data_IF_625250680997
#
_entry.id   IF_625250680997
#
_cell.length_a   1.000
_cell.length_b   1.000
_cell.length_c   1.000
_cell.angle_alpha   90.00
_cell.angle_beta   90.00
_cell.angle_gamma   90.00
#
_symmetry.space_group_name_H-M   'P 1'
#
loop_
_entity.id
_entity.type
_entity.pdbx_description
1 polymer ?
#
# COMPACT_ATOMS: atom_id res chain seq x y z
N UNK A 1 -20.35 13.63 2.79
CA UNK A 1 -20.96 12.94 4.26
C UNK A 1 -19.87 11.86 4.17
N UNK A 2 -19.18 11.83 5.85
CA UNK A 2 -18.11 11.18 5.88
C UNK A 2 -18.60 9.88 6.21
N UNK A 3 -19.94 9.52 5.86
CA UNK A 3 -20.44 8.17 6.58
C UNK A 3 -20.98 7.26 5.29
N UNK A 4 -20.99 7.50 4.06
CA UNK A 4 -20.70 6.47 2.82
C UNK A 4 -19.80 5.72 2.73
N UNK A 5 -19.73 4.86 3.85
CA UNK A 5 -19.35 3.30 3.13
C UNK A 5 -19.42 2.80 2.47
N UNK A 6 -19.24 2.28 1.45
CA UNK A 6 -19.75 1.07 0.35
C UNK A 6 -18.91 -0.22 1.01
N UNK A 7 -19.94 -0.92 1.77
CA UNK A 7 -19.48 -2.04 2.04
C UNK A 7 -20.02 -2.87 1.13
N UNK A 8 -19.19 -4.07 0.41
CA UNK A 8 -19.54 -5.53 -0.67
C UNK A 8 -19.09 -6.64 -0.30
N UNK A 9 -19.72 -7.46 -0.07
CA UNK A 9 -19.22 -8.82 -0.54
C UNK A 9 -18.20 -9.49 -0.58
N UNK A 10 -17.53 -10.05 -0.65
CA UNK A 10 -16.45 -10.16 -1.31
C UNK A 10 -16.30 -11.34 -2.38
N UNK A 11 -17.87 -11.81 -2.34
CA UNK A 11 -18.19 -13.23 -3.00
C UNK A 11 -18.66 -12.23 -4.68
N UNK A 12 -19.07 -10.88 -4.48
CA UNK A 12 -19.57 -9.99 -5.69
C UNK A 12 -18.46 -9.60 -6.90
N UNK A 13 -17.30 -9.87 -6.04
CA UNK A 13 -16.30 -9.44 -7.10
C UNK A 13 -15.55 -10.58 -7.11
N UNK A 14 -15.51 -10.96 -8.89
CA UNK A 14 -14.69 -12.27 -9.64
C UNK A 14 -12.95 -11.70 -9.19
N UNK A 15 -12.70 -13.25 -8.68
CA UNK A 15 -10.99 -13.62 -8.52
C UNK A 15 -10.37 -13.06 -9.59
N UNK A 16 -9.34 -12.45 -9.37
CA UNK A 16 -8.87 -11.74 -10.53
C UNK A 16 -7.45 -12.11 -10.37
N UNK A 17 -6.85 -13.48 -10.20
CA UNK A 17 -5.46 -13.70 -9.98
C UNK A 17 -4.54 -12.81 -9.44
N UNK A 18 -4.96 -12.20 -8.50
CA UNK A 18 -4.13 -11.45 -7.70
C UNK A 18 -3.08 -11.82 -7.06
N UNK A 19 -1.47 -11.52 -6.54
CA UNK A 19 -0.60 -11.78 -6.03
C UNK A 19 -0.14 -10.73 -5.06
N UNK A 20 0.11 -10.98 -3.76
CA UNK A 20 1.16 -9.71 -3.14
C UNK A 20 2.47 -10.45 -2.57
N UNK A 21 3.14 -10.01 -2.86
CA UNK A 21 4.82 -9.82 -2.03
C UNK A 21 4.87 -9.18 -1.24
N UNK A 22 5.96 -10.02 -0.24
CA UNK A 22 6.47 -8.79 0.44
C UNK A 22 7.98 -9.07 0.49
N UNK A 23 8.62 -7.85 0.89
CA UNK A 23 10.02 -8.01 0.61
C UNK A 23 10.69 -7.50 2.28
N UNK A 24 11.38 -8.25 2.83
CA UNK A 24 12.23 -7.94 3.98
C UNK A 24 12.97 -6.47 3.29
N UNK A 25 12.52 -5.63 4.29
CA UNK A 25 13.30 -4.40 4.55
C UNK A 25 14.38 -4.02 5.23
N UNK A 26 15.07 -3.03 5.51
CA UNK A 26 16.04 -3.07 6.52
C UNK A 26 15.58 -2.23 8.07
N UNK A 27 14.06 -2.46 8.35
CA UNK A 27 13.53 -2.31 9.28
C UNK A 27 13.63 -2.63 10.82
N UNK A 28 14.21 -1.88 11.47
CA UNK A 28 14.68 -2.47 12.90
C UNK A 28 13.84 -3.02 12.98
N UNK A 29 14.27 -4.54 13.87
CA UNK A 29 13.78 -5.34 14.42
C UNK A 29 13.88 -5.09 15.58
N UNK A 30 12.66 -4.17 16.19
CA UNK A 30 12.32 -4.21 17.76
C UNK A 30 11.96 -5.94 17.94
N UNK A 31 13.36 -6.70 18.37
CA UNK A 31 12.78 -7.70 19.24
C UNK A 31 11.86 -7.19 20.79
N UNK A 32 10.87 -7.00 20.18
CA UNK A 32 9.88 -6.93 21.32
C UNK A 32 9.05 -7.75 22.02
N UNK A 33 10.33 -8.21 23.48
CA UNK A 33 9.33 -8.76 23.95
C UNK A 33 8.26 -9.40 23.68
N UNK A 34 7.68 -10.16 23.67
CA UNK A 34 6.78 -11.27 23.88
C UNK A 34 6.10 -11.06 25.23
N UNK A 35 6.03 -9.93 25.86
CA UNK A 35 5.24 -9.58 26.93
C UNK A 35 3.66 -10.03 26.64
N UNK A 36 3.33 -10.62 27.59
CA UNK A 36 1.68 -10.80 27.50
C UNK A 36 1.17 -9.76 26.94
N UNK A 37 0.22 -9.50 25.95
CA UNK A 37 -0.39 -8.48 25.57
C UNK A 37 -1.93 -8.41 26.21
N UNK A 38 -1.80 -7.39 27.24
CA UNK A 38 -3.28 -7.05 27.54
C UNK A 38 -4.02 -6.35 26.99
N UNK A 39 -5.14 -7.00 26.97
CA UNK A 39 -6.01 -6.40 25.54
C UNK A 39 -6.54 -5.27 25.51
N UNK A 40 -6.09 -4.10 25.66
CA UNK A 40 -6.21 -2.72 25.40
C UNK A 40 -5.46 -2.57 24.11
N UNK A 41 -6.41 -1.99 23.36
CA UNK A 41 -5.94 -1.70 21.74
C UNK A 41 -4.67 -0.46 22.11
N UNK A 42 -3.76 -0.36 21.91
CA UNK A 42 -2.33 0.59 21.98
C UNK A 42 -3.14 1.61 20.88
N UNK A 43 -3.93 2.34 20.05
CA UNK A 43 -3.83 3.32 19.63
C UNK A 43 -3.65 4.34 20.46
N UNK A 44 -2.73 5.15 20.66
CA UNK A 44 -2.43 6.13 21.79
C UNK A 44 -3.52 7.52 21.68
N UNK A 45 -3.66 8.07 22.33
CA UNK A 45 -4.26 9.50 22.43
C UNK A 45 -4.11 10.20 21.13
N UNK A 46 -2.61 10.13 20.84
CA UNK A 46 -2.06 11.50 20.04
C UNK A 46 -1.86 11.05 18.16
N UNK A 47 -2.68 11.28 17.39
CA UNK A 47 -2.69 10.78 15.57
C UNK A 47 -1.65 11.19 15.24
N UNK A 48 -0.66 10.32 15.30
CA UNK A 48 0.54 10.43 13.84
C UNK A 48 0.71 10.69 12.75
N UNK A 49 1.18 11.96 12.24
CA UNK A 49 0.92 12.67 10.54
C UNK A 49 2.27 12.07 10.01
N UNK A 50 1.66 11.70 8.91
CA UNK A 50 2.94 11.30 7.70
C UNK A 50 2.58 11.89 6.29
N UNK A 51 4.06 12.35 5.95
CA UNK A 51 4.34 12.95 4.50
C UNK A 51 4.10 11.95 3.51
N UNK A 52 3.04 11.68 2.66
CA UNK A 52 2.99 10.98 1.94
C UNK A 52 3.45 11.04 0.23
N UNK A 53 4.51 10.71 -0.30
CA UNK A 53 4.52 11.20 -1.75
C UNK A 53 3.98 9.59 -2.37
N UNK A 54 3.32 9.63 -3.53
CA UNK A 54 2.41 9.40 -4.31
C UNK A 54 2.27 9.61 -5.60
N UNK A 55 3.50 8.82 -6.03
CA UNK A 55 3.98 8.07 -7.80
C UNK A 55 3.24 7.88 -8.93
N UNK A 56 2.72 7.81 -10.01
CA UNK A 56 2.23 7.09 -10.81
C UNK A 56 2.94 6.60 -12.19
N UNK A 57 3.00 5.40 -13.11
CA UNK A 57 3.43 5.08 -14.12
C UNK A 57 2.88 5.79 -15.19
N UNK A 58 3.49 6.31 -16.29
CA UNK A 58 2.69 6.67 -17.78
C UNK A 58 1.29 5.99 -17.65
N UNK A 59 1.41 4.51 -17.85
CA UNK A 59 0.31 3.71 -17.77
C UNK A 59 -0.49 3.94 -17.59
N UNK A 60 -0.67 4.30 -15.64
CA UNK A 60 -1.71 4.62 -14.77
C UNK A 60 -2.47 5.49 -15.19
N UNK A 61 -1.33 6.77 -15.48
CA UNK A 61 -2.29 7.92 -15.97
C UNK A 61 -2.90 7.87 -16.77
N UNK A 62 -2.33 7.15 -17.96
CA UNK A 62 -3.45 7.63 -19.04
C UNK A 62 -4.39 6.26 -18.70
N UNK A 63 -4.71 5.27 -18.63
CA UNK A 63 -5.64 4.79 -17.86
C UNK A 63 -7.02 5.54 -17.01
N UNK A 64 -6.54 6.38 -15.82
CA UNK A 64 -7.25 7.29 -15.34
C UNK A 64 -7.52 8.62 -16.53
N UNK A 65 -7.29 8.72 -17.60
CA UNK A 65 -7.51 9.80 -18.83
C UNK A 65 -6.84 10.89 -18.63
N UNK A 66 -5.46 10.99 -18.07
CA UNK A 66 -4.67 12.06 -17.92
C UNK A 66 -3.99 11.73 -16.67
N UNK A 67 -3.20 13.61 -16.44
CA UNK A 67 -2.53 13.90 -15.52
C UNK A 67 -3.72 14.66 -14.21
N UNK A 68 -4.61 15.81 -14.89
CA UNK A 68 -5.43 15.65 -13.80
C UNK A 68 -6.79 14.75 -13.55
N UNK A 69 -6.68 13.64 -13.98
CA UNK A 69 -7.43 12.96 -13.84
C UNK A 69 -6.98 11.24 -12.94
N UNK A 70 -5.33 11.60 -13.08
CA UNK A 70 -4.85 10.68 -11.91
C UNK A 70 -4.49 11.27 -10.52
N UNK A 71 -4.24 12.67 -10.70
CA UNK A 71 -4.17 13.52 -9.44
C UNK A 71 -5.50 13.49 -8.17
N UNK A 72 -6.95 13.53 -9.48
CA UNK A 72 -8.51 13.04 -8.61
C UNK A 72 -8.44 11.83 -7.88
N UNK A 73 -7.77 10.68 -8.52
CA UNK A 73 -7.23 9.37 -8.38
C UNK A 73 -6.79 9.06 -7.38
N UNK A 74 -5.64 9.47 -6.99
CA UNK A 74 -4.52 9.69 -5.99
C UNK A 74 -5.22 9.92 -4.17
N UNK A 75 -6.06 11.39 -5.34
CA UNK A 75 -6.69 12.29 -3.64
C UNK A 75 -7.60 11.48 -2.76
N UNK A 76 -8.80 10.98 -3.85
CA UNK A 76 -9.29 10.06 -3.79
C UNK A 76 -8.88 8.54 -2.96
N UNK A 77 -7.95 7.79 -3.49
CA UNK A 77 -7.21 7.09 -2.87
C UNK A 77 -7.03 7.17 -1.49
N UNK A 78 -6.06 8.62 -1.18
CA UNK A 78 -5.50 8.95 -0.12
C UNK A 78 -6.39 9.20 0.47
N UNK A 79 -7.59 9.63 0.74
CA UNK A 79 -9.04 9.75 1.53
C UNK A 79 -9.51 8.56 1.74
N UNK A 80 -9.72 7.46 1.03
CA UNK A 80 -10.11 6.23 1.42
C UNK A 80 -9.11 5.66 2.26
N UNK A 81 -7.54 5.51 2.32
CA UNK A 81 -6.83 5.04 2.73
C UNK A 81 -6.59 5.93 3.92
N UNK A 82 -6.98 7.37 4.58
CA UNK A 82 -6.99 8.07 6.03
C UNK A 82 -8.64 7.16 6.52
N UNK A 83 -9.33 6.85 5.83
CA UNK A 83 -10.26 6.60 6.55
C UNK A 83 -10.27 5.26 7.25
N UNK A 84 -9.37 4.21 6.54
CA UNK A 84 -9.14 3.13 7.10
C UNK A 84 -8.17 3.37 8.50
N UNK A 85 -6.94 4.19 8.23
CA UNK A 85 -5.75 4.18 9.27
C UNK A 85 -6.26 5.31 10.43
N UNK A 86 -6.99 5.99 10.04
CA UNK A 86 -7.46 7.13 11.52
C UNK A 86 -8.13 6.34 12.20
N UNK A 87 -9.08 5.28 11.69
CA UNK A 87 -9.93 4.81 12.72
C UNK A 87 -9.08 3.64 13.29
N UNK A 88 -8.16 2.35 12.53
CA UNK A 88 -7.19 1.89 12.96
C UNK A 88 -6.29 1.66 13.97
N UNK A 89 -5.87 2.55 13.04
CA UNK A 89 -4.11 2.61 13.55
C UNK A 89 -3.94 4.33 14.68
N UNK A 90 -5.17 5.26 14.48
CA UNK A 90 -4.79 6.46 14.72
C UNK A 90 -3.38 7.11 13.74
N UNK A 91 -3.67 6.60 12.60
CA UNK A 91 -2.27 7.63 11.70
C UNK A 91 -3.24 8.86 10.41
N UNK A 92 -2.89 9.18 9.84
CA UNK A 92 -3.17 10.74 9.08
C UNK A 92 -1.81 10.31 8.15
N UNK A 93 -2.28 10.19 7.12
CA UNK A 93 -1.74 10.78 5.55
C UNK A 93 -2.06 11.99 4.61
N UNK A 94 -1.11 12.79 4.71
CA UNK A 94 -1.13 14.04 4.13
C UNK A 94 -0.10 13.92 2.93
N UNK A 95 -0.51 14.57 1.27
CA UNK A 95 0.02 14.49 0.34
C UNK A 95 1.42 15.45 0.90
N UNK A 96 2.40 15.42 0.11
CA UNK A 96 3.01 16.20 -0.21
C UNK A 96 2.20 17.18 -1.18
N UNK A 97 3.18 18.64 -0.85
CA UNK A 97 2.82 19.64 -1.45
C UNK A 97 3.13 19.20 -3.36
N UNK A 98 4.41 19.06 -3.78
CA UNK A 98 4.51 18.69 -4.88
C UNK A 98 4.69 17.72 -5.73
N UNK A 99 3.41 16.45 -5.42
CA UNK A 99 2.81 15.12 -5.32
C UNK A 99 2.65 15.35 -6.55
N UNK A 100 2.58 16.22 -7.47
CA UNK A 100 2.04 16.66 -8.99
C UNK A 100 3.21 16.21 -10.03
N UNK A 101 4.11 16.66 -9.46
CA UNK A 101 5.72 16.39 -10.14
C UNK A 101 5.85 14.88 -10.50
N UNK A 102 5.06 13.84 -9.44
CA UNK A 102 5.41 12.26 -9.49
C UNK A 102 4.31 11.95 -10.61
N UNK A 103 3.75 12.00 -11.13
CA UNK A 103 2.30 11.90 -11.77
C UNK A 103 3.22 11.57 -13.81
N UNK A 104 3.99 10.63 -13.71
CA UNK A 104 4.27 10.60 -15.43
C UNK A 104 3.44 10.02 -16.14
N UNK A 105 3.43 10.90 -17.34
CA UNK A 105 2.40 10.86 -17.99
C UNK A 105 2.72 9.98 -19.89
N UNK A 106 3.66 9.36 -19.78
CA UNK A 106 4.12 8.91 -21.02
C UNK A 106 5.25 7.61 -20.69
N UNK A 107 4.70 6.41 -20.36
CA UNK A 107 5.07 5.06 -20.44
C UNK A 107 6.95 4.90 -21.31
N UNK A 108 7.23 5.87 -21.92
CA UNK A 108 8.04 5.22 -22.70
C UNK A 108 9.63 6.20 -22.27
N UNK A 109 8.99 6.70 -21.31
CA UNK A 109 10.08 8.00 -20.44
C UNK A 109 9.97 8.04 -19.24
N UNK A 110 8.80 7.33 -18.43
CA UNK A 110 8.78 7.31 -16.82
C UNK A 110 9.77 6.70 -16.51
N UNK A 111 9.75 6.85 -15.55
CA UNK A 111 10.78 6.16 -14.65
C UNK A 111 10.49 4.88 -14.16
N UNK A 112 9.65 3.93 -14.68
CA UNK A 112 9.54 2.12 -14.17
C UNK A 112 8.95 1.57 -15.38
N UNK A 113 9.46 0.22 -14.36
CA UNK A 113 9.34 -0.50 -15.92
C UNK A 113 7.56 -1.44 -14.72
N UNK A 114 6.61 -0.81 -15.46
CA UNK A 114 5.25 -1.00 -14.81
C UNK A 114 5.22 -2.78 -14.68
N UNK A 115 5.51 -3.61 -15.78
CA UNK A 115 5.28 -4.79 -15.38
C UNK A 115 6.17 -5.65 -14.36
N UNK A 116 7.15 -5.09 -14.13
CA UNK A 116 7.87 -5.47 -12.90
C UNK A 116 7.74 -4.72 -11.46
N UNK A 117 6.78 -5.44 -10.86
CA UNK A 117 6.67 -4.61 -9.30
C UNK A 117 8.48 -4.59 -8.87
N UNK A 118 9.41 -5.83 -8.90
CA UNK A 118 10.29 -5.95 -7.79
C UNK A 118 11.00 -4.17 -8.29
N UNK A 119 11.29 -4.24 -9.37
CA UNK A 119 11.94 -3.14 -10.42
C UNK A 119 11.37 -2.11 -9.46
N UNK A 120 9.90 -1.72 -9.74
CA UNK A 120 9.58 -0.41 -9.41
C UNK A 120 9.52 -0.02 -7.85
N UNK A 121 10.25 -0.82 -7.01
CA UNK A 121 10.80 -1.04 -6.12
C UNK A 121 11.52 0.54 -5.64
N UNK A 122 12.93 -0.07 -6.75
CA UNK A 122 14.09 0.45 -6.63
C UNK A 122 13.89 1.77 -7.45
N UNK A 123 12.93 1.87 -8.32
CA UNK A 123 12.95 2.92 -9.46
C UNK A 123 12.16 3.37 -8.52
N UNK A 124 10.63 3.00 -7.97
CA UNK A 124 10.33 4.45 -7.20
C UNK A 124 10.62 5.76 -5.78
N UNK A 125 11.96 4.47 -5.14
CA UNK A 125 12.59 4.78 -4.49
C UNK A 125 13.91 5.92 -4.76
N UNK A 126 14.37 5.40 -5.70
CA UNK A 126 15.20 6.75 -6.40
C UNK A 126 14.40 7.91 -7.18
N UNK A 127 12.63 7.65 -7.88
CA UNK A 127 12.11 8.68 -8.47
C UNK A 127 11.95 9.76 -7.54
N UNK A 128 11.39 9.51 -6.63
CA UNK A 128 10.48 9.99 -5.18
C UNK A 128 11.89 11.09 -4.88
N UNK A 129 13.13 9.95 -4.52
CA UNK A 129 14.05 10.76 -3.81
C UNK A 129 14.88 12.08 -4.45
N UNK A 130 14.59 11.51 -5.94
CA UNK A 130 14.70 13.10 -6.97
C UNK A 130 14.10 14.04 -7.87
N UNK A 131 12.99 13.59 -7.44
CA UNK A 131 11.80 14.45 -7.33
C UNK A 131 11.37 16.01 -5.91
N UNK A 132 11.19 14.84 -5.51
CA UNK A 132 10.24 15.43 -4.05
C UNK A 132 11.99 15.83 -2.98
N UNK A 133 12.90 15.43 -2.88
CA UNK A 133 13.53 15.10 -2.07
C UNK A 133 13.61 13.94 -0.87
N UNK A 134 14.57 13.44 -0.25
CA UNK A 134 14.66 12.35 0.61
C UNK A 134 13.98 12.92 2.08
N UNK A 135 13.95 14.12 2.09
CA UNK A 135 13.98 14.81 3.30
C UNK A 135 12.33 15.09 3.37
N UNK A 136 11.64 15.37 2.20
CA UNK A 136 10.19 16.31 2.53
C UNK A 136 9.31 15.23 2.42
N UNK A 137 9.06 14.03 2.54
CA UNK A 137 8.31 12.61 2.94
C UNK A 137 8.97 12.27 3.46
N UNK A 138 7.84 11.03 3.96
CA UNK A 138 7.98 9.92 5.28
C UNK A 138 7.47 8.31 4.61
N UNK A 139 6.45 8.58 4.06
CA UNK A 139 6.48 7.26 3.35
C UNK A 139 6.06 8.05 1.73
N UNK A 140 6.84 7.34 0.53
CA UNK A 140 6.27 6.91 -0.66
C UNK A 140 5.71 5.64 -1.15
N UNK A 141 4.94 5.60 -2.18
CA UNK A 141 4.07 4.79 -2.51
C UNK A 141 3.93 4.88 -4.41
N UNK A 142 4.09 4.02 -5.41
CA UNK A 142 3.88 4.51 -6.73
C UNK A 142 2.59 3.16 -7.11
N UNK A 143 1.43 3.87 -8.28
CA UNK A 143 0.93 3.18 -8.51
C UNK A 143 0.94 3.10 -9.92
N UNK A 144 0.95 1.60 -10.31
CA UNK A 144 0.80 0.68 -11.90
C UNK A 144 -0.56 0.08 -12.12
N UNK A 145 0.03 -0.65 -13.03
CA UNK A 145 -1.52 -1.47 -14.29
C UNK A 145 -1.26 -2.71 -14.26
N UNK A 146 -0.20 -2.84 -13.16
CA UNK A 146 0.34 -4.42 -13.45
C UNK A 146 -0.62 -4.88 -12.52
N UNK A 147 -1.25 -6.43 -11.88
CA UNK A 147 -1.97 -7.08 -11.30
C UNK A 147 -1.33 -7.53 -9.92
N UNK A 148 -1.28 -6.43 -9.22
CA UNK A 148 -1.11 -7.25 -7.63
C UNK A 148 -0.52 -5.68 -6.92
N UNK A 149 0.41 -6.24 -5.65
CA UNK A 149 1.26 -5.66 -4.88
C UNK A 149 2.18 -6.00 -4.03
N UNK A 150 3.34 -5.24 -3.72
CA UNK A 150 4.48 -5.11 -3.49
C UNK A 150 4.96 -4.15 -2.62
N UNK A 151 5.55 -4.42 -1.27
CA UNK A 151 6.12 -3.32 -0.30
C UNK A 151 7.18 -4.07 0.28
N UNK A 152 8.04 -3.78 0.46
CA UNK A 152 9.22 -3.41 1.51
C UNK A 152 8.84 -3.68 2.93
N UNK A 153 9.25 -3.95 3.74
CA UNK A 153 8.38 -4.56 5.47
C UNK A 153 9.35 -3.16 6.33
N UNK A 154 8.33 -2.60 7.02
CA UNK A 154 8.96 -1.53 8.25
C UNK A 154 9.52 -1.00 7.62
N UNK A 155 9.56 -0.04 6.06
CA UNK A 155 10.24 0.79 5.21
C UNK A 155 10.01 2.22 5.77
N UNK A 156 8.71 2.61 6.39
CA UNK A 156 8.28 4.24 6.81
C UNK A 156 9.50 4.63 7.41
N UNK A 157 9.65 6.06 7.22
CA UNK A 157 10.46 6.87 7.94
C UNK A 157 11.96 6.44 7.00
N UNK A 158 12.76 5.44 6.69
CA UNK A 158 13.42 4.53 6.80
C UNK A 158 14.41 4.96 5.36
N UNK A 159 15.77 6.22 5.68
CA UNK A 159 16.23 6.75 4.37
C UNK A 159 16.80 5.50 3.11
N UNK A 160 16.43 5.91 1.85
CA UNK A 160 16.53 5.40 0.38
C UNK A 160 15.99 4.09 0.98
N UNK A 161 15.14 3.41 1.54
CA UNK A 161 13.69 2.69 1.84
C UNK A 161 12.19 3.19 1.82
N UNK A 162 12.55 4.06 2.03
CA UNK A 162 10.39 4.46 2.58
C UNK A 162 9.79 4.74 1.53
N UNK A 163 10.39 4.87 0.18
CA UNK A 163 9.46 4.72 -1.19
C UNK A 163 9.40 3.58 -1.56
N UNK A 164 9.67 2.24 -0.97
CA UNK A 164 9.34 0.67 -1.45
C UNK A 164 7.74 0.23 -1.13
N UNK A 165 6.79 0.76 -1.99
CA UNK A 165 5.96 0.14 -2.11
C UNK A 165 5.49 0.46 -3.27
N UNK A 166 4.64 -0.47 -3.81
CA UNK A 166 3.93 -0.41 -4.84
C UNK A 166 2.38 -1.36 -4.96
N UNK A 167 1.19 -0.34 -5.55
CA UNK A 167 0.17 -0.72 -5.72
C UNK A 167 -0.30 -1.17 -7.07
N UNK A 168 -0.50 -2.00 -8.02
CA UNK A 168 -0.86 -1.86 -9.69
C UNK A 168 -2.52 -2.91 -9.39
N UNK A 169 -3.00 -2.20 -10.78
CA UNK A 169 -4.25 -2.63 -10.91
C UNK A 169 -4.59 -2.59 -12.74
N UNK A 170 -5.03 -3.08 -13.18
CA UNK A 170 -5.22 -2.67 -14.96
C UNK A 170 -6.85 -2.10 -14.96
N UNK A 171 -7.23 -1.69 -13.63
CA UNK A 171 -8.46 -1.48 -13.27
C UNK A 171 -8.50 0.43 -13.02
N UNK A 172 -9.51 1.08 -13.08
CA UNK A 172 -9.53 2.40 -12.35
C UNK A 172 -9.69 2.67 -11.64
N UNK A 173 -9.35 3.32 -10.73
CA UNK A 173 -9.21 4.01 -8.83
C UNK A 173 -10.67 3.50 -8.33
N UNK A 174 -11.71 3.32 -9.03
CA UNK A 174 -12.93 3.01 -8.77
C UNK A 174 -13.04 1.72 -8.04
N UNK A 175 -12.35 0.86 -8.68
CA UNK A 175 -12.31 -0.53 -7.91
C UNK A 175 -12.37 -0.51 -6.39
N UNK A 176 -12.92 -1.29 -6.09
CA UNK A 176 -12.68 -1.59 -4.33
C UNK A 176 -11.24 -2.53 -3.68
N UNK A 177 -10.96 -3.32 -4.95
CA UNK A 177 -9.41 -3.61 -4.90
C UNK A 177 -8.14 -2.94 -4.96
N UNK A 178 -8.47 -2.05 -5.49
CA UNK A 178 -7.28 -1.07 -5.70
C UNK A 178 -7.03 -0.55 -4.52
N UNK A 179 -8.08 -0.11 -3.77
CA UNK A 179 -8.12 0.18 -2.67
C UNK A 179 -7.61 -0.27 -1.66
N UNK A 180 -8.22 -1.77 -1.21
CA UNK A 180 -7.70 -2.71 -0.41
C UNK A 180 -6.17 -3.30 -1.08
N UNK A 181 -6.15 -3.21 -2.25
CA UNK A 181 -4.24 -3.50 -2.25
C UNK A 181 -3.12 -2.44 -1.85
N UNK A 182 -3.82 -1.07 -1.99
CA UNK A 182 -3.52 0.36 -1.50
C UNK A 182 -3.10 0.08 0.41
N UNK A 183 -4.20 -0.16 0.87
CA UNK A 183 -3.93 0.19 2.00
C UNK A 183 -3.40 -1.21 2.82
N UNK A 184 -3.71 -2.18 1.98
CA UNK A 184 -2.56 -3.23 2.40
C UNK A 184 -1.15 -3.40 2.36
N UNK A 185 -0.50 -2.79 1.20
CA UNK A 185 0.64 -2.67 1.02
C UNK A 185 1.41 -1.50 1.81
N UNK A 186 0.95 -0.11 2.15
CA UNK A 186 1.00 0.44 3.18
C UNK A 186 1.23 -0.13 4.38
N UNK A 187 0.34 -1.08 4.42
CA UNK A 187 0.29 -1.81 6.28
C UNK A 187 1.93 -2.26 6.02
N UNK A 188 2.58 -3.07 5.14
CA UNK A 188 3.47 -3.88 4.80
C UNK A 188 4.78 -2.30 4.70
N UNK A 189 4.39 -1.22 4.63
CA UNK A 189 5.47 -0.36 4.79
C UNK A 189 5.89 0.18 6.14
N UNK A 190 4.89 -0.42 6.91
CA UNK A 190 4.03 0.25 8.53
C UNK A 190 5.34 -0.85 9.16
N UNK A 191 5.58 -2.25 8.64
CA UNK A 191 6.07 -3.72 9.35
C UNK A 191 4.80 -4.89 9.45
N UNK A 192 3.29 -4.34 8.89
CA UNK A 192 2.27 -5.49 9.12
C UNK A 192 2.57 -6.67 8.14
N UNK A 193 2.63 -7.81 8.60
CA UNK A 193 3.05 -8.98 8.16
C UNK A 193 1.29 -10.05 7.74
N UNK A 194 1.27 -10.53 6.74
CA UNK A 194 0.11 -11.62 6.76
C UNK A 194 -0.58 -11.90 7.84
N UNK A 195 -1.84 -12.02 7.98
CA UNK A 195 -2.40 -12.57 9.17
C UNK A 195 -2.90 -13.75 8.96
N UNK A 196 -2.80 -14.41 8.19
CA UNK A 196 -3.52 -15.61 7.54
C UNK A 196 -3.41 -16.54 7.67
N UNK A 197 -3.66 -17.89 8.05
CA UNK A 197 -3.13 -19.28 8.60
C UNK A 197 -3.87 -20.18 7.65
N UNK A 198 -4.03 -19.99 6.49
CA UNK A 198 -4.64 -20.79 5.20
C UNK A 198 -2.95 -20.79 4.46
N UNK A 199 -3.35 -21.99 3.77
CA UNK A 199 -2.06 -22.26 2.72
C UNK A 199 -2.70 -22.78 0.99
N UNK A 200 -3.87 -22.29 0.96
CA UNK A 200 -4.94 -22.98 0.18
C UNK A 200 -5.24 -21.12 -1.10
N UNK A 201 -5.57 -21.70 -2.16
CA UNK A 201 -5.83 -20.77 -2.90
C UNK A 201 -5.15 -20.03 -3.11
N UNK A 202 -5.52 -17.96 -3.28
CA UNK A 202 -4.76 -16.66 -3.03
C UNK A 202 -3.84 -16.91 -1.85
N UNK A 203 -3.74 -17.65 -0.94
CA UNK A 203 -3.01 -18.21 0.12
C UNK A 203 -1.90 -18.83 0.08
N UNK A 204 -0.16 -18.78 0.11
CA UNK A 204 0.39 -19.82 -0.43
C UNK A 204 1.30 -19.91 1.00
N UNK A 205 2.13 -20.87 1.47
CA UNK A 205 2.94 -20.76 1.87
C UNK A 205 4.45 -20.00 2.54
N UNK A 206 4.63 -19.38 1.40
CA UNK A 206 5.56 -18.44 1.21
C UNK A 206 5.23 -17.20 1.61
N UNK A 207 3.56 -17.02 1.58
CA UNK A 207 3.53 -15.78 1.84
C UNK A 207 2.63 -15.63 3.48
N UNK A 208 2.47 -16.64 3.47
CA UNK A 208 2.14 -16.73 5.04
C UNK A 208 3.44 -16.18 6.58
N UNK A 209 2.71 -15.32 7.64
CA UNK A 209 3.79 -15.52 8.52
C UNK A 209 3.40 -16.13 9.31
N UNK A 210 4.44 -17.26 9.85
CA UNK A 210 4.07 -17.98 10.83
C UNK A 210 4.00 -17.33 12.35
N UNK A 211 4.88 -16.21 11.76
CA UNK A 211 4.67 -15.37 13.64
C UNK A 211 3.45 -14.42 13.87
N UNK A 212 2.86 -14.15 12.58
CA UNK A 212 1.03 -13.65 12.64
C UNK A 212 0.19 -13.85 12.21
N UNK A 213 0.31 -15.39 11.76
CA UNK A 213 -0.79 -16.10 11.68
C UNK A 213 -1.83 -16.33 12.30
N UNK A 214 -2.57 -15.29 12.71
CA UNK A 214 -3.59 -15.58 13.75
C UNK A 214 -5.28 -15.64 13.37
N UNK A 215 -5.39 -15.68 12.14
CA UNK A 215 -6.95 -15.64 11.29
C UNK A 215 -6.71 -16.52 10.76
N UNK A 216 -7.88 -17.78 10.98
CA UNK A 216 -8.15 -19.01 10.40
C UNK A 216 -8.62 -18.37 8.82
N UNK A 217 -8.47 -19.89 7.72
CA UNK A 217 -8.38 -19.91 6.24
C UNK A 217 -7.60 -18.52 5.81
N UNK A 218 -8.19 -17.98 4.71
CA UNK A 218 -7.38 -16.54 4.48
C UNK A 218 -7.65 -15.32 5.03
N UNK A 219 -8.70 -15.58 6.19
CA UNK A 219 -8.84 -14.54 7.10
C UNK A 219 -9.78 -13.41 6.77
N UNK A 220 -9.63 -12.36 7.24
CA UNK A 220 -10.66 -11.08 7.06
C UNK A 220 -9.68 -9.60 7.40
N UNK A 221 -9.38 -9.19 7.75
CA UNK A 221 -8.47 -8.55 8.02
C UNK A 221 -7.95 -7.78 6.45
N UNK A 222 -7.15 -6.25 6.67
CA UNK A 222 -6.88 -6.03 5.82
C UNK A 222 -5.70 -6.68 5.11
N UNK A 223 -4.42 -6.84 6.76
CA UNK A 223 -3.27 -8.02 6.04
C UNK A 223 -3.40 -9.53 5.81
N UNK A 224 -4.89 -9.54 5.61
CA UNK A 224 -5.22 -10.96 4.87
C UNK A 224 -5.67 -11.04 3.50
N UNK A 225 -6.07 -12.16 2.96
CA UNK A 225 -6.92 -12.70 1.70
C UNK A 225 -8.09 -12.84 1.75
N UNK A 226 -8.64 -12.38 2.68
CA UNK A 226 -10.40 -12.93 2.73
C UNK A 226 -11.11 -12.30 1.50
N UNK A 227 -10.44 -11.55 0.60
CA UNK A 227 -10.69 -10.39 -0.59
C UNK A 227 -10.24 -11.16 -1.83
N UNK A 228 -9.75 -12.17 -1.93
CA UNK A 228 -8.72 -12.77 -3.43
C UNK A 228 -9.50 -13.92 -3.13
#
# INVERSE_FOLDING_TARGET
DPRYYTSFFAPDYPARGWACQQVDGPGMWMDGDAGTRSGTPRVGPTRRVYRLAIATTGEYTQLQGGSAQAMNAIVTLVNRLNGVYEIEANIRFVLVADNDLLVATDPATDAYTNADLNAMLAENQANIDAVIGSADYDIGHVFGTANGGLASLGVACVAGWKAKGVSASPFAVTDPYTVQTFCHEVGHQFNARHTFNGINAGCTALQRSASDAYEPGSGSTLMSYSSF
#
